data_IF_787536203272
#
_entry.id   IF_787536203272
#
_cell.length_a   1.000
_cell.length_b   1.000
_cell.length_c   1.000
_cell.angle_alpha   90.00
_cell.angle_beta   90.00
_cell.angle_gamma   90.00
#
_symmetry.space_group_name_H-M   'P 1'
#
loop_
_entity.id
_entity.type
_entity.pdbx_description
1 polymer ?
#
# COMPACT_ATOMS: atom_id res chain seq x y z
N UNK A 1 -8.87 13.11 -14.58
CA UNK A 1 -8.18 12.62 -12.86
C UNK A 1 -6.93 13.00 -13.25
N UNK A 2 -6.44 14.05 -12.14
CA UNK A 2 -4.75 13.84 -12.33
C UNK A 2 -4.49 12.95 -12.11
N UNK A 3 -3.21 12.02 -12.32
CA UNK A 3 -2.33 10.70 -12.20
C UNK A 3 -1.52 11.05 -10.92
N UNK A 4 -1.63 10.31 -10.10
CA UNK A 4 -0.71 10.33 -8.51
C UNK A 4 0.36 10.45 -9.04
N UNK A 5 1.56 11.10 -8.92
CA UNK A 5 3.20 10.57 -8.90
C UNK A 5 3.58 8.88 -7.86
N UNK A 6 4.62 8.90 -8.87
CA UNK A 6 5.29 7.38 -7.64
C UNK A 6 5.94 8.24 -6.51
N UNK A 7 6.18 9.05 -6.20
CA UNK A 7 6.72 9.97 -4.89
C UNK A 7 5.11 10.13 -3.96
N UNK A 8 4.45 10.60 -4.72
CA UNK A 8 3.39 11.39 -3.70
C UNK A 8 2.73 9.76 -3.38
N UNK A 9 2.42 9.03 -4.31
CA UNK A 9 1.77 7.55 -3.87
C UNK A 9 3.00 6.77 -2.67
N UNK A 10 3.67 6.88 -3.13
CA UNK A 10 4.86 6.04 -2.07
C UNK A 10 4.83 6.92 -0.66
N UNK A 11 4.48 8.45 -0.23
CA UNK A 11 4.63 8.97 1.04
C UNK A 11 2.94 8.85 1.38
N UNK A 12 1.49 8.74 0.65
CA UNK A 12 0.53 7.93 1.36
C UNK A 12 0.54 6.64 1.33
N UNK A 13 0.88 5.77 0.83
CA UNK A 13 1.26 4.69 1.31
C UNK A 13 2.20 4.26 2.48
N UNK A 14 2.93 4.94 2.92
CA UNK A 14 3.65 5.08 3.88
C UNK A 14 3.04 5.32 5.57
N UNK A 15 2.33 6.60 5.18
CA UNK A 15 1.27 7.10 5.59
C UNK A 15 0.24 5.80 6.35
N UNK A 16 0.01 5.28 5.41
CA UNK A 16 -1.21 4.53 5.81
C UNK A 16 -0.82 3.29 6.36
N UNK A 17 0.25 2.84 6.21
CA UNK A 17 0.83 1.66 6.68
C UNK A 17 1.45 1.79 8.11
N UNK A 18 1.83 2.91 8.15
CA UNK A 18 2.44 3.68 9.23
C UNK A 18 1.27 3.60 10.74
N UNK A 19 0.14 4.69 10.22
CA UNK A 19 -0.82 4.81 10.92
C UNK A 19 -1.61 3.03 11.07
N UNK A 20 -1.35 2.21 10.01
CA UNK A 20 -2.45 0.76 10.39
C UNK A 20 -0.97 0.30 11.56
N UNK A 21 0.12 0.65 11.37
CA UNK A 21 0.69 -0.38 12.30
C UNK A 21 0.82 0.09 13.52
N UNK A 22 0.55 1.25 13.33
CA UNK A 22 0.36 2.24 15.09
C UNK A 22 -1.12 1.94 15.97
N UNK A 23 -2.03 1.87 14.74
CA UNK A 23 -3.51 1.24 15.48
C UNK A 23 -3.30 -0.46 15.86
N UNK A 24 -2.58 -0.98 15.44
CA UNK A 24 -2.40 -2.23 15.76
C UNK A 24 -1.69 -2.82 17.40
N UNK A 25 -0.42 -1.61 17.60
CA UNK A 25 0.61 -1.55 18.17
C UNK A 25 1.88 -2.57 17.93
N UNK A 26 1.80 -2.55 16.19
CA UNK A 26 2.87 -2.83 15.79
C UNK A 26 3.91 -1.55 16.11
N UNK A 27 5.03 -1.76 15.79
CA UNK A 27 6.37 -1.16 15.59
C UNK A 27 6.55 -0.52 13.98
N UNK A 28 5.95 0.88 13.22
CA UNK A 28 5.65 1.43 12.05
C UNK A 28 7.15 2.17 11.67
N UNK A 29 8.38 1.66 12.56
CA UNK A 29 9.46 2.24 11.92
C UNK A 29 10.62 1.37 11.54
N UNK A 30 10.92 0.97 10.11
CA UNK A 30 11.81 0.54 9.03
C UNK A 30 11.12 -0.27 8.12
N UNK A 31 9.66 0.16 7.51
CA UNK A 31 8.75 -0.02 6.64
C UNK A 31 9.62 1.00 5.75
N UNK A 32 10.43 0.18 4.42
CA UNK A 32 10.47 0.92 3.62
C UNK A 32 10.11 0.23 1.98
N UNK A 33 10.22 1.14 0.85
CA UNK A 33 9.44 0.65 -0.23
C UNK A 33 9.91 -0.92 -1.04
N UNK A 34 10.74 -1.69 0.05
CA UNK A 34 11.15 -3.25 -0.34
C UNK A 34 10.64 -4.19 0.49
N UNK A 35 9.96 -3.51 1.82
CA UNK A 35 9.38 -3.65 2.44
C UNK A 35 8.35 -5.03 2.17
N UNK A 36 8.28 -6.49 2.65
CA UNK A 36 6.80 -7.04 2.54
C UNK A 36 5.92 -6.49 3.44
N UNK A 37 4.82 -6.52 3.13
CA UNK A 37 3.45 -6.56 3.39
C UNK A 37 2.81 -7.14 3.95
N UNK A 38 3.48 -8.30 3.47
CA UNK A 38 2.31 -9.66 3.97
C UNK A 38 2.94 -10.21 5.13
N UNK A 39 4.61 -9.66 5.70
CA UNK A 39 5.13 -10.09 6.94
C UNK A 39 4.75 -9.02 7.94
N UNK A 40 4.14 -7.79 7.82
CA UNK A 40 3.81 -6.72 8.93
C UNK A 40 2.10 -6.44 8.65
N UNK A 41 1.44 -7.03 7.65
CA UNK A 41 -0.14 -6.89 8.17
C UNK A 41 -0.72 -8.42 7.52
N UNK A 42 -1.94 -8.83 8.58
CA UNK A 42 -2.54 -9.66 8.11
C UNK A 42 -3.24 -9.23 6.92
N UNK A 43 -4.12 -10.47 6.06
CA UNK A 43 -5.23 -10.46 4.97
C UNK A 43 -6.13 -9.02 4.95
N UNK A 44 -6.58 -9.15 6.67
CA UNK A 44 -7.69 -8.09 6.32
C UNK A 44 -7.05 -6.82 6.48
N UNK A 45 -5.93 -6.36 7.46
CA UNK A 45 -5.35 -5.40 7.67
C UNK A 45 -4.66 -4.30 5.85
N UNK A 46 -4.75 -5.44 5.13
CA UNK A 46 -4.13 -5.45 3.53
C UNK A 46 -5.42 -4.50 3.37
N UNK A 47 -6.46 -5.40 3.40
CA UNK A 47 -7.81 -4.72 2.44
C UNK A 47 -7.77 -2.86 3.22
N UNK A 48 -8.03 -3.15 4.39
CA UNK A 48 -8.21 -2.01 5.56
C UNK A 48 -6.74 -0.88 4.61
N UNK A 49 -5.71 -1.08 4.41
CA UNK A 49 -4.59 -0.29 4.24
C UNK A 49 -4.88 0.19 2.65
N UNK A 50 -5.53 -0.85 1.82
CA UNK A 50 -5.73 -0.54 0.34
C UNK A 50 -7.24 0.46 0.07
N UNK A 51 -7.85 0.39 0.96
CA UNK A 51 -9.40 1.12 0.81
C UNK A 51 -8.83 2.58 1.23
N UNK A 52 -8.34 2.60 2.21
CA UNK A 52 -7.36 3.90 2.48
C UNK A 52 -6.22 4.64 1.88
N UNK A 53 -5.43 3.85 1.01
CA UNK A 53 -5.01 4.35 -0.20
C UNK A 53 -5.84 4.80 -1.10
N UNK A 54 -6.89 4.23 -1.91
CA UNK A 54 -7.61 4.47 -2.48
C UNK A 54 -8.68 5.80 -2.67
N UNK A 55 -8.86 6.12 -1.72
CA UNK A 55 -9.93 7.06 -0.74
C UNK A 55 -8.93 8.36 -0.72
N UNK A 56 -7.80 8.01 -0.75
CA UNK A 56 -7.08 9.11 -0.31
C UNK A 56 -5.83 9.92 -1.63
N UNK A 57 -5.69 8.60 -2.19
CA UNK A 57 -4.65 9.31 -3.63
C UNK A 57 -5.83 9.09 -4.62
N UNK A 58 -7.40 9.14 -4.49
CA UNK A 58 -8.04 8.73 -5.35
C UNK A 58 -8.39 8.03 -6.76
N UNK A 59 -7.45 7.01 -6.20
CA UNK A 59 -7.01 5.97 -7.37
C UNK A 59 -7.70 4.09 -7.13
N UNK A 60 -7.39 3.72 -7.75
CA UNK A 60 -7.80 1.97 -8.14
C UNK A 60 -6.43 1.07 -7.79
N UNK A 61 -6.75 0.54 -6.72
CA UNK A 61 -5.65 -0.52 -6.31
C UNK A 61 -6.78 -2.27 -6.99
N UNK A 62 -6.01 -2.87 -7.72
CA UNK A 62 -7.20 -4.14 -8.38
C UNK A 62 -6.30 -5.07 -7.35
N UNK A 63 -6.96 -5.65 -6.45
CA UNK A 63 -6.29 -6.44 -4.99
C UNK A 63 -6.45 -8.00 -6.45
N UNK A 64 -7.28 -8.19 -7.13
CA UNK A 64 -7.23 -9.41 -7.95
C UNK A 64 -6.39 -9.95 -8.89
N UNK A 65 -5.67 -8.60 -8.90
CA UNK A 65 -4.29 -8.84 -10.12
C UNK A 65 -3.28 -8.65 -9.26
N UNK A 66 -3.32 -8.34 -7.95
CA UNK A 66 -1.93 -8.56 -7.06
C UNK A 66 -1.66 -10.03 -6.26
N UNK A 67 -0.83 -10.27 -6.51
CA UNK A 67 0.08 -11.77 -6.76
C UNK A 67 0.07 -11.93 -4.91
N UNK A 68 -0.63 -12.08 -3.89
CA UNK A 68 -0.76 -11.71 -2.25
C UNK A 68 0.51 -13.22 -2.09
N UNK A 69 0.09 -14.04 -3.04
CA UNK A 69 0.43 -15.54 -2.71
C UNK A 69 1.92 -15.39 -2.78
N UNK A 70 2.67 -14.50 -3.29
CA UNK A 70 4.24 -14.17 -3.68
C UNK A 70 4.49 -12.86 -2.67
N UNK A 71 5.36 -12.58 -2.65
CA UNK A 71 5.84 -11.33 -1.61
C UNK A 71 5.56 -10.08 -2.00
N UNK A 72 4.77 -9.52 -1.83
CA UNK A 72 4.40 -7.83 -2.00
C UNK A 72 4.97 -6.99 -1.57
N UNK A 73 5.73 -6.29 -1.63
CA UNK A 73 6.59 -4.62 -1.36
C UNK A 73 5.79 -3.66 -1.51
N UNK A 74 5.68 -2.55 -0.47
CA UNK A 74 5.26 -1.11 -1.16
C UNK A 74 5.68 -0.77 -2.66
N UNK A 75 7.12 -0.71 -2.98
CA UNK A 75 6.96 -0.48 -4.88
C UNK A 75 5.96 -1.51 -5.69
N UNK A 76 5.88 -2.93 -5.08
CA UNK A 76 4.84 -3.45 -6.28
C UNK A 76 3.49 -3.20 -6.03
N UNK A 77 3.36 -2.63 -5.01
CA UNK A 77 1.86 -2.36 -4.85
C UNK A 77 1.77 -0.74 -5.33
N UNK A 78 2.63 -0.02 -5.33
CA UNK A 78 2.46 1.78 -6.40
C UNK A 78 2.51 1.68 -7.63
N UNK A 79 3.76 0.63 -8.29
CA UNK A 79 3.62 0.19 -9.65
C UNK A 79 2.38 -0.60 -10.16
N UNK A 80 1.79 -1.04 -9.47
CA UNK A 80 0.54 -1.78 -9.65
C UNK A 80 -0.65 -0.26 -10.00
N UNK A 81 -1.09 0.29 -8.76
CA UNK A 81 -2.03 1.28 -8.41
C UNK A 81 -1.30 2.22 -9.85
N UNK A 82 -0.14 2.39 -10.32
CA UNK A 82 0.56 3.10 -11.37
C UNK A 82 -0.15 2.84 -12.99
N UNK A 83 0.22 1.49 -13.03
CA UNK A 83 -0.46 0.58 -14.11
C UNK A 83 -1.77 0.50 -14.57
N UNK A 84 -2.70 0.53 -13.50
CA UNK A 84 -4.16 0.47 -13.31
C UNK A 84 -4.65 2.19 -13.94
N UNK A 85 -4.24 3.18 -13.18
CA UNK A 85 -4.67 4.36 -13.27
C UNK A 85 -3.54 4.98 -14.71
N UNK A 86 -3.10 4.63 -15.46
CA UNK A 86 -1.89 5.47 -16.58
C UNK A 86 -2.69 4.79 -18.19
#
# INVERSE_FOLDING_TARGET
METCSYSELYEIILEVIHAKLSQEGNDPNGVDENTDLMELLDSFSILDVIMDIEDRATVDADLAKMDFANRMTVRDLIKEIIRINS
#
